data_IF_097194117671
#
_entry.id   IF_097194117671
#
_cell.length_a   1.000
_cell.length_b   1.000
_cell.length_c   1.000
_cell.angle_alpha   90.00
_cell.angle_beta   90.00
_cell.angle_gamma   90.00
#
_symmetry.space_group_name_H-M   'P 1'
#
loop_
_entity.id
_entity.type
_entity.pdbx_description
1 polymer ?
#
# COMPACT_ATOMS: atom_id res chain seq x y z
N UNK A 1 30.34 -25.99 81.42
CA UNK A 1 31.10 -24.73 81.64
C UNK A 1 30.40 -23.62 80.94
N UNK A 2 30.13 -23.00 82.11
CA UNK A 2 30.24 -21.49 82.47
C UNK A 2 29.44 -20.59 81.24
N UNK A 3 28.51 -19.98 81.21
CA UNK A 3 28.18 -18.73 82.29
C UNK A 3 28.62 -17.83 81.29
N UNK A 4 27.71 -16.73 80.44
CA UNK A 4 26.78 -15.68 81.85
C UNK A 4 25.77 -14.83 81.20
N UNK A 5 25.04 -14.74 81.78
CA UNK A 5 23.63 -13.38 81.30
C UNK A 5 23.69 -12.23 81.55
N UNK A 6 24.02 -11.21 80.68
CA UNK A 6 23.90 -9.89 81.57
C UNK A 6 22.52 -9.30 80.41
N UNK A 7 21.33 -8.75 81.45
CA UNK A 7 20.36 -8.15 81.44
C UNK A 7 20.81 -6.89 81.44
N UNK A 8 20.64 -5.83 80.47
CA UNK A 8 20.39 -4.33 80.40
C UNK A 8 19.41 -3.71 80.08
N UNK A 9 18.56 -3.21 81.46
CA UNK A 9 17.31 -2.77 81.58
C UNK A 9 17.40 -0.86 80.68
N UNK A 10 16.35 -0.86 79.61
CA UNK A 10 16.31 0.39 78.37
C UNK A 10 15.75 1.54 79.57
N UNK A 11 16.41 2.16 80.18
CA UNK A 11 15.52 3.76 80.35
C UNK A 11 15.01 4.19 79.06
N UNK A 12 13.49 4.55 79.41
CA UNK A 12 12.84 5.17 78.64
C UNK A 12 12.39 6.74 78.86
N UNK A 13 13.46 7.59 77.60
CA UNK A 13 13.49 8.68 78.17
C UNK A 13 12.25 9.47 77.11
N UNK A 14 10.96 9.64 77.72
CA UNK A 14 10.15 10.45 77.36
C UNK A 14 10.28 12.06 77.33
N UNK A 15 11.14 12.98 75.85
CA UNK A 15 11.02 14.13 75.80
C UNK A 15 10.04 14.45 74.68
N UNK A 16 8.75 14.51 75.24
CA UNK A 16 7.75 14.89 73.49
C UNK A 16 8.30 16.38 73.14
N UNK A 17 8.49 16.18 72.15
CA UNK A 17 8.49 17.15 71.50
C UNK A 17 7.71 17.73 70.39
N UNK A 18 7.53 18.97 70.74
CA UNK A 18 5.85 19.89 70.30
C UNK A 18 6.25 19.99 69.26
N UNK A 19 5.14 19.77 68.10
CA UNK A 19 5.16 19.73 66.83
C UNK A 19 5.17 21.26 66.32
N UNK A 20 5.99 21.59 65.76
CA UNK A 20 6.41 22.65 64.88
C UNK A 20 4.95 23.55 64.03
N UNK A 21 4.60 24.36 64.16
CA UNK A 21 3.87 25.02 63.42
C UNK A 21 3.79 24.81 62.15
N UNK A 22 3.16 24.09 61.17
CA UNK A 22 3.09 24.23 59.47
C UNK A 22 2.93 25.83 58.82
N UNK A 23 4.14 26.40 58.02
CA UNK A 23 4.14 27.16 57.57
C UNK A 23 2.63 27.20 56.28
N UNK A 24 1.87 28.30 56.78
CA UNK A 24 0.32 28.54 56.19
C UNK A 24 1.03 28.88 55.03
N UNK A 25 1.42 27.85 53.76
CA UNK A 25 1.63 28.58 52.14
C UNK A 25 0.64 29.21 52.23
N UNK A 26 0.56 30.52 51.82
CA UNK A 26 -0.58 31.28 51.08
C UNK A 26 -0.19 30.87 49.47
N UNK A 27 -1.72 30.68 49.08
CA UNK A 27 -1.76 30.36 47.79
C UNK A 27 -1.61 31.18 47.13
N UNK A 28 -0.69 32.17 46.50
CA UNK A 28 -0.26 33.24 45.73
C UNK A 28 -0.80 32.45 44.76
N UNK A 29 -1.85 33.10 44.07
CA UNK A 29 -2.00 32.84 42.69
C UNK A 29 -1.34 33.11 41.47
N UNK A 30 -0.70 32.60 41.45
CA UNK A 30 0.23 31.61 40.01
C UNK A 30 -0.78 32.17 38.71
N UNK A 31 -0.49 33.57 38.38
CA UNK A 31 -1.25 33.65 37.20
C UNK A 31 -0.16 32.93 35.97
N UNK A 32 -0.96 31.60 35.75
CA UNK A 32 -0.04 30.83 34.70
C UNK A 32 -0.01 31.70 33.22
N UNK A 33 1.31 32.33 33.60
CA UNK A 33 1.55 33.01 32.15
C UNK A 33 1.68 31.66 31.14
N UNK A 34 0.65 32.19 30.35
CA UNK A 34 0.32 31.07 29.31
C UNK A 34 2.03 31.12 28.14
N UNK A 35 2.30 30.21 28.00
CA UNK A 35 3.48 30.40 27.33
C UNK A 35 3.35 30.75 26.01
N UNK A 36 4.00 32.09 25.90
CA UNK A 36 3.79 33.28 24.70
C UNK A 36 4.56 31.83 23.21
N UNK A 37 3.31 31.41 22.58
CA UNK A 37 3.95 30.43 21.45
C UNK A 37 5.08 31.46 20.69
N UNK A 38 6.35 30.80 20.85
CA UNK A 38 7.20 31.42 20.00
C UNK A 38 7.20 30.60 18.84
N UNK A 39 6.98 31.53 17.95
CA UNK A 39 6.88 31.39 16.45
C UNK A 39 8.12 30.56 15.86
N UNK A 40 8.04 29.26 15.66
CA UNK A 40 9.06 28.34 15.02
C UNK A 40 9.74 28.56 13.42
N UNK A 41 10.37 29.54 13.38
CA UNK A 41 10.42 29.64 12.20
C UNK A 41 11.32 28.36 11.24
N UNK A 42 12.09 27.20 12.10
CA UNK A 42 12.28 26.17 11.56
C UNK A 42 11.20 25.55 11.29
N UNK A 43 9.93 25.38 12.09
CA UNK A 43 8.79 24.89 11.74
C UNK A 43 8.29 24.93 10.15
N UNK A 44 8.25 26.52 10.31
CA UNK A 44 7.63 27.13 8.79
C UNK A 44 8.16 27.21 7.85
N UNK A 45 9.69 27.03 7.82
CA UNK A 45 10.21 27.04 6.53
C UNK A 45 10.75 25.43 6.27
N UNK A 46 10.59 24.36 7.39
CA UNK A 46 10.25 22.98 6.47
C UNK A 46 9.18 22.91 5.98
N UNK A 47 7.67 23.45 6.76
CA UNK A 47 6.06 23.51 6.11
C UNK A 47 6.48 24.09 4.45
N UNK A 48 7.00 25.37 4.80
CA UNK A 48 7.22 25.76 3.17
C UNK A 48 7.94 25.37 2.64
N UNK A 49 8.77 24.54 2.42
CA UNK A 49 9.50 23.59 1.97
C UNK A 49 8.60 22.24 1.34
N UNK A 50 7.88 21.57 2.36
CA UNK A 50 7.12 20.73 1.92
C UNK A 50 5.43 20.78 0.96
N UNK A 51 5.49 21.96 1.18
CA UNK A 51 4.21 22.42 0.49
C UNK A 51 4.49 22.68 -0.91
N UNK A 52 5.83 23.74 -1.02
CA UNK A 52 6.09 23.50 -2.51
C UNK A 52 6.93 22.02 -3.32
N UNK A 53 7.36 21.35 -2.37
CA UNK A 53 7.44 19.83 -2.91
C UNK A 53 6.13 19.00 -3.36
N UNK A 54 5.27 19.36 -2.27
CA UNK A 54 4.05 18.82 -3.03
C UNK A 54 3.48 19.93 -4.31
N UNK A 55 3.09 20.99 -4.15
CA UNK A 55 2.54 21.16 -5.14
C UNK A 55 3.48 20.93 -6.28
N UNK A 56 5.11 20.58 -6.82
CA UNK A 56 5.72 20.18 -7.81
C UNK A 56 5.47 19.18 -8.33
N UNK A 57 5.40 18.28 -7.27
CA UNK A 57 4.91 17.01 -7.81
C UNK A 57 3.16 16.46 -8.44
N UNK A 58 2.18 17.85 -7.33
CA UNK A 58 0.90 17.53 -7.89
C UNK A 58 1.02 18.21 -8.76
N UNK A 59 1.84 19.25 -9.77
CA UNK A 59 1.64 20.06 -10.91
C UNK A 59 1.17 19.37 -12.04
N UNK A 60 1.31 18.48 -12.14
CA UNK A 60 1.39 17.66 -13.54
C UNK A 60 0.16 17.19 -13.36
N UNK A 61 -0.53 16.49 -12.11
CA UNK A 61 -1.92 15.73 -12.25
C UNK A 61 -2.92 17.16 -12.13
N UNK A 62 -2.52 18.18 -11.25
CA UNK A 62 -3.35 19.29 -11.62
C UNK A 62 -3.64 20.46 -13.47
N UNK A 63 -2.30 19.99 -14.09
CA UNK A 63 -2.88 20.59 -15.20
C UNK A 63 -3.16 19.53 -16.06
N UNK A 64 -2.88 17.88 -15.99
CA UNK A 64 -4.01 17.13 -16.54
C UNK A 64 -5.56 17.13 -16.25
N UNK A 65 -5.53 17.66 -15.24
CA UNK A 65 -7.15 18.35 -14.90
C UNK A 65 -7.59 19.70 -15.75
N UNK A 66 -6.73 20.14 -15.56
CA UNK A 66 -7.21 21.45 -16.50
C UNK A 66 -7.36 21.80 -18.15
N UNK A 67 -6.56 20.83 -18.86
CA UNK A 67 -6.75 19.97 -20.10
C UNK A 67 -8.37 19.39 -20.05
N UNK A 68 -8.22 18.24 -19.03
CA UNK A 68 -9.47 17.93 -19.35
C UNK A 68 -10.67 18.40 -19.20
N UNK A 69 -10.45 19.58 -18.90
CA UNK A 69 -12.19 20.66 -18.72
C UNK A 69 -11.86 21.25 -20.28
N UNK A 70 -10.77 21.72 -20.61
CA UNK A 70 -10.72 22.90 -21.72
C UNK A 70 -11.23 22.15 -22.93
N UNK A 71 -11.49 23.16 -24.27
CA UNK A 71 -11.57 22.47 -25.33
C UNK A 71 -10.40 22.48 -26.30
N UNK A 72 -10.00 21.38 -27.32
CA UNK A 72 -9.34 22.17 -28.05
C UNK A 72 -8.33 23.04 -28.35
N UNK A 73 -9.17 23.68 -28.93
CA UNK A 73 -8.73 24.92 -29.22
C UNK A 73 -7.96 25.66 -27.98
N UNK A 74 -8.80 25.73 -26.63
CA UNK A 74 -7.95 26.36 -25.59
C UNK A 74 -6.61 25.65 -25.79
N UNK A 75 -6.51 24.03 -25.50
CA UNK A 75 -5.42 23.28 -25.28
C UNK A 75 -4.17 23.69 -26.20
N UNK A 76 -4.68 23.88 -27.04
CA UNK A 76 -3.39 24.28 -28.44
C UNK A 76 -3.07 26.45 -28.15
N UNK A 77 -3.50 26.24 -27.39
CA UNK A 77 -3.54 28.05 -27.05
C UNK A 77 -1.76 28.38 -26.42
N UNK A 78 -1.08 29.46 -27.12
CA UNK A 78 0.19 29.87 -26.70
C UNK A 78 -0.06 31.24 -26.15
N UNK A 79 -0.02 31.49 -24.79
CA UNK A 79 0.99 30.49 -23.79
C UNK A 79 -0.53 29.28 -23.19
N UNK A 80 -0.05 28.74 -22.79
CA UNK A 80 -0.69 27.29 -22.26
C UNK A 80 -1.95 28.03 -20.78
N UNK A 81 -3.21 28.14 -20.79
CA UNK A 81 -4.33 28.47 -20.07
C UNK A 81 -4.08 27.19 -18.68
N UNK A 82 -3.71 27.73 -17.67
CA UNK A 82 -3.97 27.18 -16.03
C UNK A 82 -4.64 27.25 -15.68
N UNK A 83 -5.75 27.54 -16.01
CA UNK A 83 -7.29 27.69 -15.02
C UNK A 83 -8.20 26.38 -16.07
N UNK A 84 -9.12 25.85 -15.24
CA UNK A 84 -10.18 25.08 -15.60
C UNK A 84 -11.06 26.21 -16.13
N UNK A 85 -11.96 24.94 -17.82
CA UNK A 85 -12.86 25.65 -18.61
C UNK A 85 -14.48 25.12 -18.64
N UNK A 86 -15.30 25.88 -19.24
CA UNK A 86 -16.51 24.74 -19.35
C UNK A 86 -16.61 23.51 -19.52
N UNK A 87 -15.64 23.09 -20.28
CA UNK A 87 -15.94 21.85 -21.10
C UNK A 87 -16.30 20.64 -20.17
N UNK A 88 -15.73 20.57 -18.83
CA UNK A 88 -15.52 19.28 -18.41
C UNK A 88 -16.59 18.25 -18.48
N UNK A 89 -17.77 18.76 -18.52
CA UNK A 89 -19.03 17.51 -18.66
C UNK A 89 -18.96 17.05 -19.82
N UNK A 90 -19.01 18.20 -20.83
CA UNK A 90 -18.70 17.28 -22.36
C UNK A 90 -17.90 16.14 -22.46
N UNK A 91 -16.62 17.15 -21.95
CA UNK A 91 -14.68 15.81 -22.38
C UNK A 91 -14.87 14.71 -21.80
N UNK A 92 -15.94 14.40 -20.37
CA UNK A 92 -15.88 13.64 -19.39
C UNK A 92 -16.92 12.51 -20.14
N UNK A 93 -18.23 12.97 -20.85
CA UNK A 93 -18.82 11.89 -21.03
C UNK A 93 -18.33 11.77 -22.45
N UNK A 94 -17.91 12.18 -23.64
CA UNK A 94 -17.38 12.10 -24.67
C UNK A 94 -16.18 11.14 -24.85
N UNK A 95 -15.16 11.17 -23.44
CA UNK A 95 -14.15 10.18 -23.11
C UNK A 95 -14.71 8.91 -23.11
N UNK A 96 -16.06 9.49 -22.06
CA UNK A 96 -16.60 7.81 -21.49
C UNK A 96 -17.04 6.73 -22.53
N UNK A 97 -17.37 7.66 -24.02
CA UNK A 97 -18.59 7.03 -24.33
C UNK A 97 -17.30 6.39 -25.53
N UNK A 98 -16.72 7.47 -26.21
CA UNK A 98 -15.20 6.73 -26.84
C UNK A 98 -14.42 5.46 -26.53
N UNK A 99 -14.17 6.03 -25.49
CA UNK A 99 -13.36 4.60 -24.88
C UNK A 99 -13.57 3.54 -24.46
N UNK A 100 -15.35 3.54 -24.11
CA UNK A 100 -16.13 1.99 -23.53
C UNK A 100 -15.54 2.05 -22.08
N UNK A 101 -15.08 3.51 -21.53
CA UNK A 101 -14.67 3.46 -20.39
C UNK A 101 -14.92 2.54 -19.18
N UNK A 102 -16.27 2.19 -19.19
CA UNK A 102 -16.86 1.18 -17.88
C UNK A 102 -15.91 -0.37 -18.50
N UNK A 103 -16.14 -0.67 -19.25
CA UNK A 103 -15.77 -2.06 -19.52
C UNK A 103 -14.20 -2.08 -19.00
N UNK A 104 -13.21 -0.90 -19.53
CA UNK A 104 -11.82 -0.67 -19.53
C UNK A 104 -11.47 -0.60 -17.56
N UNK A 105 -12.39 0.17 -17.18
CA UNK A 105 -12.37 0.11 -15.96
C UNK A 105 -12.74 -1.38 -15.17
N UNK A 106 -13.55 -1.97 -15.50
CA UNK A 106 -14.19 -3.33 -15.13
C UNK A 106 -13.04 -4.41 -15.15
N UNK A 107 -12.73 -4.21 -16.34
CA UNK A 107 -11.74 -5.34 -16.76
C UNK A 107 -10.17 -5.02 -15.50
N UNK A 108 -9.64 -3.59 -15.56
CA UNK A 108 -8.49 -3.27 -14.87
C UNK A 108 -9.11 -3.53 -13.20
N UNK A 109 -10.24 -3.37 -13.12
CA UNK A 109 -10.13 -3.76 -11.43
C UNK A 109 -10.61 -5.87 -11.38
N UNK A 110 -10.77 -6.44 -12.62
CA UNK A 110 -10.68 -7.55 -12.30
C UNK A 110 -9.25 -8.43 -12.34
N UNK A 111 -8.65 -7.63 -13.35
CA UNK A 111 -7.24 -8.15 -13.42
C UNK A 111 -6.53 -7.68 -11.91
N UNK A 112 -6.49 -6.22 -11.67
CA UNK A 112 -5.70 -5.70 -10.37
C UNK A 112 -6.35 -6.11 -9.31
N UNK A 113 -7.38 -6.50 -8.92
CA UNK A 113 -7.80 -7.17 -7.58
C UNK A 113 -7.45 -8.89 -8.10
N UNK A 114 -7.54 -9.49 -9.16
CA UNK A 114 -7.24 -10.68 -9.36
C UNK A 114 -6.07 -11.13 -8.95
N UNK A 115 -4.82 -10.29 -9.72
CA UNK A 115 -3.61 -10.08 -9.21
C UNK A 115 -2.79 -9.81 -7.94
N UNK A 116 -3.62 -9.15 -7.66
CA UNK A 116 -3.06 -8.66 -6.01
C UNK A 116 -3.71 -9.95 -4.43
N UNK A 117 -4.76 -10.25 -5.01
CA UNK A 117 -5.52 -11.41 -4.18
C UNK A 117 -4.81 -12.79 -4.53
N UNK A 118 -4.21 -12.96 -5.64
CA UNK A 118 -3.36 -14.55 -6.24
C UNK A 118 -1.95 -14.04 -5.50
N UNK A 119 -1.19 -13.00 -5.74
CA UNK A 119 -0.37 -12.87 -5.22
C UNK A 119 -0.30 -12.77 -3.55
N UNK A 120 -0.77 -12.73 -2.78
CA UNK A 120 -1.05 -12.71 -1.55
C UNK A 120 -0.89 -13.98 -0.61
N UNK A 121 -2.00 -14.73 -1.82
CA UNK A 121 -2.58 -16.29 -1.43
C UNK A 121 -1.67 -17.06 -1.53
N UNK A 122 -1.00 -17.28 -2.74
CA UNK A 122 -0.06 -17.62 -2.90
C UNK A 122 1.76 -17.64 -2.07
N UNK A 123 1.88 -16.20 -2.09
CA UNK A 123 2.82 -15.92 -1.81
C UNK A 123 2.94 -16.21 0.07
N UNK A 124 1.43 -16.22 0.81
CA UNK A 124 1.36 -16.49 2.16
C UNK A 124 1.53 -18.04 2.29
N UNK A 125 1.17 -18.48 1.64
CA UNK A 125 1.20 -20.53 1.46
C UNK A 125 2.38 -20.33 1.37
N UNK A 126 3.29 -20.35 0.66
CA UNK A 126 4.58 -20.20 0.33
C UNK A 126 5.55 -19.69 1.17
N UNK A 127 5.55 -18.90 2.15
CA UNK A 127 5.79 -18.35 3.24
C UNK A 127 5.68 -19.46 4.61
N UNK A 128 4.10 -19.83 4.68
CA UNK A 128 3.87 -20.70 5.85
C UNK A 128 4.63 -21.67 5.58
N UNK A 129 4.53 -22.18 4.23
CA UNK A 129 5.15 -24.05 4.05
C UNK A 129 6.87 -23.66 4.52
N UNK A 130 7.19 -22.90 3.99
CA UNK A 130 9.00 -22.49 4.38
C UNK A 130 9.10 -22.39 5.25
N UNK A 131 8.43 -21.41 6.52
CA UNK A 131 8.61 -21.09 7.95
C UNK A 131 8.00 -22.20 8.66
N UNK A 132 7.47 -22.84 8.66
CA UNK A 132 6.54 -23.70 9.60
C UNK A 132 6.45 -25.11 9.17
N UNK A 133 6.66 -25.45 8.21
CA UNK A 133 7.08 -26.95 8.03
C UNK A 133 8.36 -27.72 7.83
N UNK A 134 9.36 -26.71 8.39
CA UNK A 134 10.83 -27.25 8.62
C UNK A 134 11.30 -28.21 8.09
N UNK A 135 10.59 -28.70 6.10
CA UNK A 135 11.48 -29.76 5.39
C UNK A 135 12.61 -29.59 5.07
N UNK A 136 13.10 -30.68 4.79
CA UNK A 136 14.51 -30.56 4.20
C UNK A 136 14.81 -29.81 2.90
N UNK A 137 15.66 -28.85 2.70
CA UNK A 137 15.82 -27.84 1.53
C UNK A 137 14.00 -26.83 1.26
N UNK A 138 14.26 -26.91 2.66
CA UNK A 138 13.53 -24.72 2.84
C UNK A 138 13.86 -24.05 2.26
N UNK A 139 15.48 -24.03 3.01
CA UNK A 139 16.27 -22.35 2.70
C UNK A 139 16.55 -22.77 0.95
N UNK A 140 16.72 -23.50 0.30
CA UNK A 140 16.85 -24.01 -0.79
C UNK A 140 15.95 -23.23 -1.83
N UNK A 141 14.85 -23.78 -1.32
CA UNK A 141 13.09 -23.71 -2.35
C UNK A 141 13.10 -21.71 -2.11
N UNK A 142 13.30 -21.23 -0.79
CA UNK A 142 13.44 -19.86 -0.38
C UNK A 142 14.26 -19.41 -1.56
N UNK A 143 15.57 -19.52 -1.42
CA UNK A 143 16.66 -18.82 -2.64
C UNK A 143 16.23 -18.98 -3.88
N UNK A 144 15.76 -20.31 -4.26
CA UNK A 144 14.87 -20.51 -5.58
C UNK A 144 14.08 -19.51 -6.60
N UNK A 145 13.09 -19.15 -5.32
CA UNK A 145 12.00 -17.88 -5.39
C UNK A 145 12.48 -16.91 -5.37
N UNK A 146 13.48 -16.70 -4.61
CA UNK A 146 14.14 -15.50 -4.89
C UNK A 146 15.20 -15.07 -5.58
N UNK A 147 15.61 -16.00 -6.82
CA UNK A 147 16.22 -15.75 -7.53
C UNK A 147 15.45 -15.32 -8.70
N UNK A 148 14.06 -15.62 -8.54
CA UNK A 148 13.27 -15.40 -9.84
C UNK A 148 13.19 -13.63 -9.57
N UNK A 149 13.41 -13.11 -8.54
CA UNK A 149 13.31 -11.60 -8.76
C UNK A 149 14.69 -10.86 -9.79
N UNK A 150 15.96 -11.86 -10.02
CA UNK A 150 16.54 -11.32 -10.57
C UNK A 150 16.54 -11.17 -12.09
N UNK A 151 15.49 -12.41 -12.39
CA UNK A 151 15.18 -12.30 -13.98
C UNK A 151 14.23 -10.93 -14.79
N UNK A 152 14.59 -10.23 -15.52
CA UNK A 152 13.81 -9.15 -15.62
C UNK A 152 13.52 -9.50 -16.46
N UNK A 153 12.14 -9.14 -16.25
CA UNK A 153 10.48 -8.89 -16.94
C UNK A 153 10.42 -9.10 -18.25
N UNK A 154 11.74 -8.47 -18.84
CA UNK A 154 11.80 -8.49 -20.56
C UNK A 154 12.18 -10.03 -20.91
N UNK A 155 13.05 -10.99 -20.33
CA UNK A 155 13.25 -12.10 -20.58
C UNK A 155 12.55 -13.27 -20.52
N UNK A 156 11.32 -12.93 -19.17
CA UNK A 156 9.99 -14.33 -19.29
C UNK A 156 9.43 -14.53 -19.52
N UNK A 157 8.39 -12.74 -20.28
CA UNK A 157 7.51 -12.12 -20.80
C UNK A 157 6.89 -13.17 -22.13
N UNK A 158 8.16 -13.10 -23.21
CA UNK A 158 8.17 -14.41 -23.91
C UNK A 158 7.50 -15.56 -23.89
N UNK A 159 8.51 -16.32 -23.05
CA UNK A 159 8.00 -17.82 -22.70
C UNK A 159 6.79 -18.13 -22.21
N UNK A 160 6.48 -16.54 -21.27
CA UNK A 160 5.13 -17.05 -20.56
C UNK A 160 4.28 -16.97 -21.33
N UNK A 161 4.16 -15.97 -22.52
CA UNK A 161 3.15 -15.45 -23.30
C UNK A 161 3.16 -17.31 -24.16
N UNK A 162 3.80 -17.65 -24.56
CA UNK A 162 4.35 -18.91 -25.37
C UNK A 162 3.08 -19.89 -24.87
N UNK A 163 3.40 -20.05 -23.22
CA UNK A 163 2.82 -21.54 -22.78
C UNK A 163 1.17 -20.82 -22.36
N UNK A 164 0.87 -19.56 -22.42
CA UNK A 164 -0.09 -19.13 -21.85
C UNK A 164 -1.29 -18.82 -23.58
N UNK A 165 -0.40 -18.95 -25.00
CA UNK A 165 -0.92 -18.92 -25.83
C UNK A 165 -1.25 -20.76 -26.38
N UNK A 166 -0.07 -21.40 -25.76
CA UNK A 166 -0.68 -22.74 -26.08
C UNK A 166 -1.67 -23.45 -25.23
N UNK A 167 -1.65 -23.03 -23.95
CA UNK A 167 -2.96 -23.61 -23.09
C UNK A 167 -4.10 -22.88 -23.53
N UNK A 168 -4.11 -21.56 -24.63
CA UNK A 168 -5.51 -21.03 -24.86
C UNK A 168 -6.00 -20.27 -24.51
N UNK A 169 -5.53 -19.41 -23.35
CA UNK A 169 -5.84 -18.37 -22.44
C UNK A 169 -5.75 -17.23 -22.96
N UNK A 170 -5.37 -16.72 -24.23
CA UNK A 170 -5.00 -15.48 -24.76
C UNK A 170 -6.40 -15.21 -24.91
N UNK A 171 -7.18 -13.52 -24.70
CA UNK A 171 -8.10 -13.07 -24.40
C UNK A 171 -9.07 -13.29 -23.37
N UNK A 172 -8.30 -13.82 -22.30
CA UNK A 172 -9.02 -13.88 -20.91
C UNK A 172 -8.32 -13.32 -19.81
N UNK A 173 -9.54 -13.81 -18.63
CA UNK A 173 -9.01 -12.51 -17.54
C UNK A 173 -7.93 -13.69 -16.67
N UNK A 174 -8.46 -15.12 -17.16
CA UNK A 174 -6.88 -16.24 -16.79
C UNK A 174 -5.57 -15.91 -17.22
N UNK A 175 -5.59 -15.90 -18.44
CA UNK A 175 -4.13 -15.48 -19.03
C UNK A 175 -4.13 -13.80 -18.80
N UNK A 176 -4.73 -12.90 -18.38
CA UNK A 176 -4.40 -11.87 -17.80
C UNK A 176 -4.17 -11.68 -16.15
N UNK A 177 -4.43 -12.56 -15.45
CA UNK A 177 -4.16 -13.06 -13.87
C UNK A 177 -3.10 -13.80 -13.62
N UNK A 178 -3.50 -15.16 -14.03
CA UNK A 178 -2.50 -16.46 -13.11
C UNK A 178 -1.33 -15.98 -13.89
N UNK A 179 -0.80 -15.42 -14.70
CA UNK A 179 0.92 -15.53 -14.96
C UNK A 179 1.51 -14.61 -13.96
N UNK A 180 0.63 -13.47 -13.70
CA UNK A 180 0.98 -12.60 -12.87
C UNK A 180 0.99 -13.00 -11.06
N UNK A 181 0.63 -13.49 -10.77
CA UNK A 181 -0.08 -14.20 -9.15
C UNK A 181 1.23 -14.72 -8.55
N UNK A 182 2.39 -15.12 -9.33
CA UNK A 182 4.03 -15.69 -8.59
C UNK A 182 4.39 -14.28 -8.07
N UNK A 183 4.98 -14.32 -6.58
CA UNK A 183 5.63 -13.01 -6.35
C UNK A 183 6.67 -12.88 -5.56
N UNK A 184 7.59 -13.35 -5.98
CA UNK A 184 8.99 -13.14 -4.55
C UNK A 184 9.08 -12.14 -3.86
N UNK A 185 8.98 -11.21 -4.03
CA UNK A 185 9.25 -10.06 -3.36
C UNK A 185 7.78 -10.41 -2.29
N UNK A 186 6.41 -10.75 -2.56
CA UNK A 186 5.16 -10.95 -1.95
C UNK A 186 5.31 -12.52 -0.89
N UNK A 187 6.25 -12.97 -1.32
CA UNK A 187 6.58 -14.63 -0.35
C UNK A 187 7.76 -13.97 0.86
N UNK A 188 8.76 -13.09 -0.03
CA UNK A 188 9.58 -12.78 0.94
C UNK A 188 9.09 -11.85 2.45
N UNK A 189 8.47 -10.67 2.01
CA UNK A 189 7.56 -10.52 2.91
C UNK A 189 6.67 -10.99 3.84
N UNK A 190 6.22 -11.58 3.65
CA UNK A 190 5.34 -12.53 4.54
C UNK A 190 6.50 -13.73 5.34
N UNK A 191 7.16 -14.10 4.72
CA UNK A 191 8.38 -14.90 5.39
C UNK A 191 9.09 -14.45 6.24
N UNK A 192 9.87 -12.66 5.93
CA UNK A 192 9.92 -12.00 7.46
C UNK A 192 9.17 -11.86 8.20
N UNK A 193 8.00 -11.43 8.30
CA UNK A 193 6.71 -11.25 9.46
C UNK A 193 6.45 -12.28 10.01
N UNK A 194 6.42 -13.80 9.17
CA UNK A 194 6.16 -15.08 10.07
C UNK A 194 7.31 -15.31 10.96
N UNK A 195 8.55 -14.92 10.65
CA UNK A 195 10.11 -15.28 11.35
C UNK A 195 9.67 -14.38 12.58
N UNK A 196 9.35 -13.03 12.98
CA UNK A 196 8.81 -12.59 13.82
C UNK A 196 7.82 -12.97 14.90
N UNK A 197 6.94 -13.82 14.32
CA UNK A 197 6.01 -14.74 15.20
C UNK A 197 6.57 -15.46 16.17
N UNK A 198 6.65 -15.45 16.87
CA UNK A 198 6.95 -16.57 18.50
C UNK A 198 7.14 -17.89 18.32
N UNK A 199 7.42 -18.83 18.61
CA UNK A 199 7.13 -20.20 17.68
C UNK A 199 6.45 -21.07 19.00
N UNK A 200 6.39 -20.00 20.48
CA UNK A 200 4.88 -20.96 21.25
C UNK A 200 3.52 -21.00 20.99
N UNK A 201 3.32 -19.74 19.96
CA UNK A 201 2.26 -19.48 19.80
C UNK A 201 1.88 -20.67 18.57
N UNK A 202 2.89 -21.17 17.89
CA UNK A 202 2.63 -22.48 17.04
C UNK A 202 2.32 -23.99 17.68
N UNK A 203 3.38 -23.84 18.69
CA UNK A 203 3.44 -24.57 20.14
C UNK A 203 2.33 -24.99 20.72
N UNK A 204 1.72 -23.84 21.35
CA UNK A 204 0.17 -24.17 21.83
C UNK A 204 -0.55 -24.19 21.10
N UNK A 205 -0.68 -23.92 19.47
CA UNK A 205 -1.71 -24.17 19.08
C UNK A 205 -2.19 -25.27 18.88
N UNK A 206 -0.84 -26.16 18.30
CA UNK A 206 -0.43 -27.68 18.56
C UNK A 206 -0.89 -28.29 19.52
N UNK A 207 -0.88 -27.80 21.03
CA UNK A 207 -0.98 -28.28 22.21
C UNK A 207 -2.69 -28.18 22.01
N UNK A 208 -3.19 -27.26 21.52
CA UNK A 208 -4.79 -27.32 21.36
C UNK A 208 -5.20 -28.31 20.76
N UNK A 209 -4.80 -28.74 19.81
CA UNK A 209 -5.13 -29.90 18.69
C UNK A 209 -5.46 -28.99 17.29
N UNK A 210 -4.93 -28.01 16.80
CA UNK A 210 -5.05 -27.44 15.85
C UNK A 210 -4.21 -27.73 15.15
N UNK A 211 -4.66 -28.36 13.85
CA UNK A 211 -3.25 -28.64 12.69
C UNK A 211 -3.34 -28.00 11.61
N UNK A 212 -2.43 -27.76 10.69
CA UNK A 212 -1.40 -27.04 9.88
C UNK A 212 -2.00 -25.34 9.73
N UNK A 213 -3.41 -26.24 8.79
CA UNK A 213 -4.55 -25.26 8.32
C UNK A 213 -5.29 -24.68 8.90
N UNK A 214 -5.73 -24.77 10.05
CA UNK A 214 -6.73 -24.69 11.38
C UNK A 214 -5.49 -23.37 11.88
N UNK A 215 -4.59 -23.89 11.90
CA UNK A 215 -3.34 -22.64 12.44
C UNK A 215 -3.55 -21.50 11.67
N UNK A 216 -3.00 -21.93 10.22
CA UNK A 216 -2.81 -20.86 9.27
C UNK A 216 -3.97 -19.82 9.40
N UNK A 217 -5.10 -20.22 9.04
CA UNK A 217 -6.58 -19.39 9.16
C UNK A 217 -6.96 -18.90 10.48
N UNK A 218 -6.99 -19.63 11.51
CA UNK A 218 -7.65 -19.09 12.71
C UNK A 218 -6.49 -18.19 13.61
N UNK A 219 -5.05 -18.33 13.27
CA UNK A 219 -4.17 -17.88 14.05
C UNK A 219 -2.96 -16.65 12.89
N UNK A 220 -2.58 -16.94 12.18
CA UNK A 220 -1.64 -16.25 11.36
C UNK A 220 -2.34 -15.80 10.01
N UNK A 221 -3.45 -15.87 9.70
CA UNK A 221 -4.30 -14.86 8.79
C UNK A 221 -4.75 -13.68 10.01
N UNK A 222 -5.42 -13.58 10.81
CA UNK A 222 -5.81 -12.33 11.67
C UNK A 222 -4.48 -11.86 11.85
N UNK A 223 -3.87 -12.28 12.53
CA UNK A 223 -2.00 -11.46 12.34
C UNK A 223 -1.75 -10.80 11.66
N UNK A 224 -2.05 -11.53 10.29
CA UNK A 224 -1.60 -11.02 8.93
C UNK A 224 -1.95 -9.99 8.27
N UNK A 225 -3.35 -9.13 9.25
CA UNK A 225 -4.02 -8.41 8.09
C UNK A 225 -3.59 -7.04 7.80
N UNK A 226 -3.09 -6.72 8.65
CA UNK A 226 -2.15 -5.18 8.32
C UNK A 226 -1.05 -5.36 7.50
N UNK A 227 -0.42 -6.55 7.30
CA UNK A 227 0.51 -6.41 6.00
C UNK A 227 -0.24 -6.80 5.00
N UNK A 228 -1.04 -7.63 4.97
CA UNK A 228 -1.99 -8.37 3.72
C UNK A 228 -2.29 -7.23 3.17
N UNK A 229 -3.04 -6.23 4.15
CA UNK A 229 -3.88 -4.67 3.63
C UNK A 229 -2.40 -3.74 2.70
N UNK A 230 -1.66 -3.84 3.57
CA UNK A 230 -0.51 -3.05 2.90
C UNK A 230 -0.39 -3.83 1.68
N UNK A 231 -0.12 -4.89 1.24
CA UNK A 231 0.77 -5.69 0.17
C UNK A 231 -0.53 -5.67 -0.96
N UNK A 232 -2.02 -5.60 -0.28
CA UNK A 232 -2.89 -5.19 -1.20
C UNK A 232 -3.02 -3.87 -2.05
N UNK A 233 -2.23 -3.17 -1.02
CA UNK A 233 -2.17 -1.50 -2.28
C UNK A 233 -1.06 -1.34 -3.06
N UNK A 234 -0.40 -2.15 -2.63
CA UNK A 234 0.84 -1.95 -3.58
C UNK A 234 0.39 -2.85 -4.48
N UNK A 235 0.04 -4.55 -4.55
CA UNK A 235 -0.19 -5.12 -5.53
C UNK A 235 -0.84 -4.68 -6.56
N UNK A 236 -2.41 -4.22 -6.16
CA UNK A 236 -3.34 -3.68 -6.60
C UNK A 236 -3.27 -2.53 -7.56
N UNK A 237 -2.38 -1.53 -7.28
CA UNK A 237 -1.76 -0.58 -8.16
C UNK A 237 -0.48 -1.30 -9.02
N UNK A 238 0.09 -1.71 -8.68
CA UNK A 238 1.04 -2.67 -9.72
C UNK A 238 -0.36 -3.12 -10.90
N UNK A 239 -0.74 -4.22 -10.80
CA UNK A 239 -1.86 -4.84 -11.93
C UNK A 239 -2.62 -3.54 -12.13
N UNK A 240 -2.75 -2.77 -11.73
CA UNK A 240 -3.98 -1.59 -12.53
C UNK A 240 -2.64 -0.89 -13.79
N UNK A 241 -1.62 -0.68 -13.31
CA UNK A 241 -0.81 -0.16 -14.11
C UNK A 241 -0.03 -1.17 -14.93
N UNK A 242 -0.40 -2.45 -14.95
CA UNK A 242 0.37 -3.13 -15.52
C UNK A 242 0.06 -2.98 -17.00
N UNK A 243 0.85 -2.50 -17.91
CA UNK A 243 0.73 -2.03 -19.74
C UNK A 243 1.25 -3.66 -20.74
N UNK A 244 2.32 -3.66 -20.17
CA UNK A 244 3.09 -4.72 -21.38
C UNK A 244 2.00 -6.19 -21.78
N UNK A 245 2.22 -6.76 -20.38
CA UNK A 245 1.53 -8.22 -20.14
C UNK A 245 -0.22 -8.13 -20.86
N UNK A 246 -0.94 -7.22 -20.78
CA UNK A 246 -2.37 -6.75 -20.86
C UNK A 246 -1.72 -6.55 -22.78
N UNK A 247 -1.07 -5.48 -23.00
CA UNK A 247 -0.98 -5.92 -24.69
C UNK A 247 -0.85 -6.36 -25.14
N UNK A 248 0.36 -7.79 -24.86
CA UNK A 248 0.32 -8.87 -25.65
C UNK A 248 -0.48 -10.02 -25.45
N UNK A 249 -1.40 -10.07 -24.66
CA UNK A 249 -2.46 -11.07 -24.66
C UNK A 249 -3.73 -10.80 -24.54
N UNK A 250 -3.74 -9.44 -24.86
CA UNK A 250 -5.55 -9.04 -25.42
C UNK A 250 -5.61 -8.67 -27.27
N UNK A 251 -5.89 -9.59 -27.68
CA UNK A 251 -5.92 -9.05 -28.96
C UNK A 251 -7.73 -8.38 -29.84
N UNK A 252 -8.10 -8.43 -28.49
CA UNK A 252 -9.65 -8.31 -28.62
C UNK A 252 -9.73 -6.58 -28.11
N UNK A 253 -10.72 -5.81 -28.50
CA UNK A 253 -10.84 -4.46 -27.51
C UNK A 253 -12.12 -4.90 -26.33
N UNK A 254 -12.83 -5.81 -26.32
CA UNK A 254 -13.56 -6.08 -25.17
C UNK A 254 -12.22 -6.25 -23.97
N UNK A 255 -11.47 -7.16 -23.81
CA UNK A 255 -10.52 -7.67 -22.97
C UNK A 255 -9.74 -6.48 -22.10
N UNK A 256 -9.34 -5.48 -23.20
CA UNK A 256 -8.02 -4.32 -23.06
C UNK A 256 -8.58 -3.82 -21.24
N UNK A 257 -7.63 -3.39 -20.83
CA UNK A 257 -7.55 -2.72 -19.42
C UNK A 257 -7.54 -2.05 -19.73
N UNK A 258 -7.62 -0.32 -18.65
CA UNK A 258 -7.85 0.75 -18.90
C UNK A 258 -6.72 1.49 -19.58
N UNK A 259 -5.25 1.13 -19.03
CA UNK A 259 -4.17 1.61 -19.27
C UNK A 259 -3.56 1.99 -20.81
N UNK A 260 -4.31 0.18 -21.58
CA UNK A 260 -4.10 0.26 -23.21
C UNK A 260 -5.21 0.76 -23.94
N UNK A 261 -6.40 0.79 -23.37
CA UNK A 261 -7.94 1.47 -23.76
C UNK A 261 -8.07 2.71 -23.60
N UNK A 262 -6.98 3.40 -23.31
CA UNK A 262 -6.80 4.88 -23.41
C UNK A 262 -6.20 5.08 -24.90
N UNK A 263 -5.56 4.66 -25.55
CA UNK A 263 -5.24 4.27 -26.61
C UNK A 263 -6.14 5.10 -27.92
N UNK A 264 -7.67 4.55 -27.31
CA UNK A 264 -8.82 4.74 -28.17
C UNK A 264 -8.74 6.31 -28.50
N UNK A 265 -8.72 6.58 -27.60
CA UNK A 265 -8.65 8.22 -27.47
C UNK A 265 -8.07 8.99 -28.37
N UNK A 266 -7.08 8.58 -29.25
CA UNK A 266 -5.73 8.99 -30.10
C UNK A 266 -6.58 8.60 -30.86
N UNK A 267 -6.41 9.86 -32.27
CA UNK A 267 -6.82 9.76 -33.72
C UNK A 267 -5.84 8.66 -34.26
N UNK A 268 -6.30 7.88 -34.84
CA UNK A 268 -5.51 6.95 -36.32
C UNK A 268 -5.30 7.56 -37.18
N UNK A 269 -6.21 8.09 -37.55
CA UNK A 269 -5.21 9.25 -38.78
C UNK A 269 -4.57 10.22 -38.37
N UNK A 270 -3.03 10.07 -39.23
CA UNK A 270 -2.18 10.86 -38.76
C UNK A 270 -2.57 12.54 -39.25
N UNK A 271 -3.00 12.87 -39.50
CA UNK A 271 -3.71 14.17 -40.08
C UNK A 271 -4.50 14.66 -38.93
N UNK A 272 -4.75 14.28 -37.99
CA UNK A 272 -6.04 15.03 -36.83
C UNK A 272 -4.92 15.08 -35.73
N UNK A 273 -5.36 16.49 -35.22
CA UNK A 273 -4.65 16.31 -33.80
C UNK A 273 -5.21 15.83 -32.38
N UNK A 274 -4.05 15.20 -31.76
CA UNK A 274 -4.33 14.51 -30.75
C UNK A 274 -5.48 15.36 -29.89
N UNK A 275 -6.54 14.56 -29.57
CA UNK A 275 -8.24 15.07 -28.98
C UNK A 275 -7.08 15.08 -26.58
N UNK A 276 -6.31 15.76 -26.95
CA UNK A 276 -5.77 15.78 -25.31
C UNK A 276 -6.62 16.28 -24.40
N UNK A 277 -7.75 17.36 -24.34
CA UNK A 277 -8.74 17.01 -23.80
C UNK A 277 -9.56 15.68 -23.48
N UNK A 278 -9.65 15.38 -24.44
CA UNK A 278 -10.45 13.42 -24.26
C UNK A 278 -9.57 12.70 -23.44
N UNK A 279 -8.17 13.14 -23.84
CA UNK A 279 -7.16 11.98 -23.58
C UNK A 279 -6.91 12.47 -21.78
N UNK A 280 -7.07 13.50 -21.95
CA UNK A 280 -6.68 13.84 -20.25
C UNK A 280 -8.17 12.79 -19.33
N UNK A 281 -9.21 13.71 -19.60
CA UNK A 281 -10.22 13.19 -19.05
C UNK A 281 -10.50 11.64 -18.89
N UNK A 282 -10.08 11.16 -20.00
CA UNK A 282 -9.67 9.17 -19.87
C UNK A 282 -8.83 9.19 -18.93
N UNK A 283 -7.61 9.83 -18.97
CA UNK A 283 -6.56 9.33 -17.51
C UNK A 283 -7.00 9.83 -16.29
N UNK A 284 -7.76 10.87 -15.97
CA UNK A 284 -8.15 11.55 -14.41
C UNK A 284 -9.65 10.45 -14.21
N UNK A 285 -9.99 9.92 -15.36
CA UNK A 285 -11.04 8.73 -15.06
C UNK A 285 -10.49 7.84 -14.57
N UNK A 286 -9.41 7.05 -15.09
CA UNK A 286 -8.58 5.90 -15.01
C UNK A 286 -8.06 5.67 -13.62
N UNK A 287 -7.56 7.40 -12.95
CA UNK A 287 -6.75 7.42 -11.83
C UNK A 287 -7.80 7.07 -10.82
N UNK A 288 -9.02 7.40 -10.92
CA UNK A 288 -9.66 7.29 -9.47
C UNK A 288 -10.36 6.25 -9.43
N UNK A 289 -9.77 4.86 -9.57
CA UNK A 289 -9.77 3.79 -8.53
C UNK A 289 -8.61 3.43 -7.74
N UNK A 290 -7.54 3.66 -8.49
CA UNK A 290 -6.09 3.40 -7.75
C UNK A 290 -5.94 4.34 -6.44
N UNK A 291 -6.33 5.88 -6.50
CA UNK A 291 -6.66 6.72 -5.74
C UNK A 291 -7.87 6.60 -4.33
N UNK A 292 -8.57 6.00 -5.34
CA UNK A 292 -10.02 5.25 -4.10
C UNK A 292 -9.20 4.49 -3.17
N UNK A 293 -8.63 3.55 -3.66
CA UNK A 293 -7.98 2.43 -2.85
C UNK A 293 -7.07 2.80 -2.11
N UNK A 294 -6.15 3.81 -2.92
CA UNK A 294 -5.10 4.26 -1.15
C UNK A 294 -6.02 5.13 -0.36
N UNK A 295 -6.98 5.91 -0.91
CA UNK A 295 -7.59 6.71 0.51
C UNK A 295 -8.14 5.82 1.48
N UNK A 296 -8.69 4.84 0.94
CA UNK A 296 -9.48 3.78 1.63
C UNK A 296 -8.77 3.27 2.84
N UNK A 297 -7.89 2.52 2.63
CA UNK A 297 -6.85 1.87 2.86
C UNK A 297 -5.78 2.57 3.57
N UNK A 298 -5.55 3.79 3.35
CA UNK A 298 -4.39 4.43 4.30
C UNK A 298 -4.10 3.93 5.47
N UNK A 299 -5.36 3.87 6.26
CA UNK A 299 -4.69 4.05 7.52
C UNK A 299 -4.41 2.30 8.13
N UNK A 300 -4.61 1.22 7.15
CA UNK A 300 -3.94 0.14 7.41
C UNK A 300 -2.53 -0.26 6.81
N UNK A 301 -2.17 0.70 5.87
CA UNK A 301 -1.25 0.54 5.51
C UNK A 301 0.00 1.30 5.24
N UNK A 302 -0.61 2.16 6.24
CA UNK A 302 0.23 3.37 7.34
C UNK A 302 0.73 2.16 8.64
N UNK A 303 -0.43 1.51 9.26
CA UNK A 303 0.21 0.86 10.24
C UNK A 303 1.23 -0.41 10.02
N UNK A 304 0.60 -1.13 8.65
CA UNK A 304 1.84 -2.23 8.07
C UNK A 304 2.96 -1.81 8.21
N UNK A 305 3.27 -0.69 7.51
CA UNK A 305 4.93 -0.28 7.16
C UNK A 305 5.40 0.03 8.72
N UNK A 306 4.90 0.63 9.77
CA UNK A 306 5.41 0.83 11.42
C UNK A 306 5.17 -0.15 12.34
N UNK A 307 4.47 -0.80 11.91
CA UNK A 307 5.00 -2.73 12.72
C UNK A 307 6.03 -3.22 12.13
N UNK A 308 6.34 -2.98 11.07
CA UNK A 308 7.83 -4.02 10.51
C UNK A 308 9.03 -2.75 10.57
N UNK A 309 9.37 -1.93 11.71
CA UNK A 309 10.59 -1.18 12.22
C UNK A 309 10.72 -1.84 13.63
N UNK A 310 9.83 -2.25 14.60
CA UNK A 310 9.58 -2.68 15.98
C UNK A 310 9.90 -4.35 15.94
#
# INVERSE_FOLDING_TARGET
>A
MSDARTTTTTVLDRTAVAPRPRPIVTAGTAEAERPRRRIDWNAIFVHAVLIVAVALVAFPLYYAFVISTQALDEVIQKPPRLLPSSHLVENYVEAWRRSGMARLLLNSAIVAVGVAVGKIAISMLSAFAIVYFRFRGSSLVFWLIFLTLMLPIPVRILPTYEVVGNIGWLNSYAGLTVPLMASATATFLFRQFYMTIPNELAEAAQMDGAGPLRFLWSFLLPLSWANIAALFVVLFIYGWNEYFWPLLITNTEEMRTVVIGLERLIPRSGTELPTWNLIMAGAMMALIPPVAVIVFMQRWFVKGLIESDK
#
